data_IF_120555149099
#
_entry.id   IF_120555149099
#
_cell.length_a   1.000
_cell.length_b   1.000
_cell.length_c   1.000
_cell.angle_alpha   90.00
_cell.angle_beta   90.00
_cell.angle_gamma   90.00
#
_symmetry.space_group_name_H-M   'P 1'
#
loop_
_entity.id
_entity.type
_entity.pdbx_description
1 polymer ?
#
# COMPACT_ATOMS: atom_id res chain seq x y z
N UNK A 1 4.27 -5.24 -2.43
CA UNK A 1 4.25 -6.18 -1.57
C UNK A 1 3.06 -6.13 -0.12
N UNK A 2 2.90 -4.89 -0.18
CA UNK A 2 2.10 -3.97 1.15
C UNK A 2 0.58 -4.47 0.67
N UNK A 3 0.02 -3.94 -0.38
CA UNK A 3 -1.30 -4.52 -0.77
C UNK A 3 -1.73 -5.52 -0.73
N UNK A 4 -0.69 -6.74 -1.39
CA UNK A 4 -1.11 -8.25 -1.49
C UNK A 4 -1.53 -8.59 0.15
N UNK A 5 -0.78 -8.13 0.75
CA UNK A 5 -0.91 -8.82 2.76
C UNK A 5 -1.85 -7.87 3.42
N UNK A 6 -2.20 -6.51 3.37
CA UNK A 6 -3.86 -6.20 3.37
C UNK A 6 -4.97 -6.87 2.87
N UNK A 7 -4.62 -7.13 1.27
CA UNK A 7 -5.55 -8.34 0.91
C UNK A 7 -5.99 -9.46 1.73
N UNK A 8 -4.70 -10.14 1.85
CA UNK A 8 -4.68 -11.44 2.71
C UNK A 8 -5.44 -11.22 4.19
N UNK A 9 -5.27 -10.29 4.81
CA UNK A 9 -6.04 -9.78 6.27
C UNK A 9 -7.50 -9.54 5.79
N UNK A 10 -7.57 -8.60 5.05
CA UNK A 10 -9.04 -8.77 4.18
C UNK A 10 -10.07 -9.94 4.13
N UNK A 11 -9.47 -10.61 3.01
CA UNK A 11 -9.78 -11.84 2.93
C UNK A 11 -10.14 -13.16 4.14
N UNK A 12 -9.04 -12.68 4.91
CA UNK A 12 -9.45 -13.75 6.23
C UNK A 12 -10.12 -13.06 7.13
N UNK A 13 -10.82 -11.25 7.18
CA UNK A 13 -11.83 -10.76 7.91
C UNK A 13 -12.96 -11.24 7.28
N UNK A 14 -13.43 -11.45 6.00
CA UNK A 14 -14.55 -11.71 5.09
C UNK A 14 -14.80 -13.22 5.76
N UNK A 15 -13.66 -14.34 5.17
CA UNK A 15 -13.44 -15.56 5.96
C UNK A 15 -14.96 -15.71 7.17
N UNK A 16 -13.73 -15.10 7.98
CA UNK A 16 -14.68 -15.15 9.48
C UNK A 16 -15.47 -14.86 9.72
N UNK A 17 -16.54 -13.68 8.85
CA UNK A 17 -17.75 -12.72 8.93
C UNK A 17 -17.65 -12.08 10.09
N UNK A 18 -16.47 -11.17 10.43
CA UNK A 18 -16.46 -10.86 11.61
C UNK A 18 -15.90 -9.38 11.42
N UNK A 19 -16.71 -7.93 11.82
CA UNK A 19 -16.58 -6.50 11.37
C UNK A 19 -15.35 -6.67 12.23
N UNK A 20 -14.58 -7.45 14.06
CA UNK A 20 -13.63 -7.10 14.32
C UNK A 20 -12.89 -7.57 13.96
N UNK A 21 -12.44 -8.49 12.84
CA UNK A 21 -11.49 -8.60 11.95
C UNK A 21 -11.34 -7.99 10.85
N UNK A 22 -11.61 -6.80 10.69
CA UNK A 22 -11.03 -5.83 9.79
C UNK A 22 -9.84 -4.70 10.92
N UNK A 23 -10.01 -4.66 12.32
CA UNK A 23 -9.62 -3.88 13.00
C UNK A 23 -7.78 -3.82 12.62
N UNK A 24 -7.55 -5.41 12.70
CA UNK A 24 -6.23 -6.06 12.41
C UNK A 24 -5.63 -5.43 10.77
N UNK A 25 -6.51 -5.44 9.93
CA UNK A 25 -6.35 -4.76 8.57
C UNK A 25 -6.38 -3.64 9.08
N UNK A 26 -7.34 -2.59 9.65
CA UNK A 26 -6.58 -0.97 9.83
C UNK A 26 -5.36 -0.67 10.24
N UNK A 27 -4.87 -1.24 11.29
CA UNK A 27 -3.93 -1.45 12.15
C UNK A 27 -2.57 -1.69 11.21
N UNK A 28 -2.67 -2.57 10.51
CA UNK A 28 -1.88 -3.20 9.55
C UNK A 28 -1.37 -1.84 8.49
N UNK A 29 -2.56 -1.44 8.25
CA UNK A 29 -2.33 -0.20 6.89
C UNK A 29 -1.92 0.61 7.67
N UNK A 30 -2.00 1.32 8.78
CA UNK A 30 -1.42 2.61 9.18
C UNK A 30 -0.60 2.94 9.57
N UNK A 31 -0.16 1.17 10.17
CA UNK A 31 1.63 1.06 10.70
C UNK A 31 2.42 1.36 9.19
N UNK A 32 2.15 0.47 8.49
CA UNK A 32 3.38 0.19 7.12
C UNK A 32 3.02 1.65 6.70
N UNK A 33 2.20 2.47 6.18
CA UNK A 33 1.94 3.47 5.65
C UNK A 33 3.09 4.76 6.32
N UNK A 34 2.95 4.74 7.95
CA UNK A 34 3.51 5.52 8.61
C UNK A 34 5.21 5.39 9.24
N UNK A 35 5.66 3.86 8.76
CA UNK A 35 6.44 3.43 9.28
C UNK A 35 7.68 3.39 8.30
N UNK A 36 7.25 1.91 7.49
CA UNK A 36 8.22 0.88 6.15
C UNK A 36 7.94 1.91 5.38
N UNK A 37 7.15 2.45 4.98
CA UNK A 37 6.58 3.17 3.44
C UNK A 37 7.88 4.55 3.20
N UNK A 38 7.71 5.03 4.33
CA UNK A 38 8.05 6.27 4.36
C UNK A 38 9.91 6.49 4.82
N UNK A 39 10.06 4.84 4.95
CA UNK A 39 11.07 5.32 5.35
C UNK A 39 12.24 4.36 3.64
N UNK A 40 11.31 3.54 3.34
CA UNK A 40 11.97 2.86 1.92
C UNK A 40 11.25 3.72 1.03
N UNK A 41 10.45 4.76 0.86
CA UNK A 41 10.48 6.48 0.29
C UNK A 41 11.62 6.38 0.28
N UNK A 42 12.13 7.58 1.69
CA UNK A 42 13.38 8.12 1.57
C UNK A 42 14.40 7.91 1.34
N UNK A 43 14.52 6.47 1.47
CA UNK A 43 15.86 5.80 0.64
C UNK A 43 15.90 5.60 -0.70
N UNK A 44 14.65 5.55 -1.46
CA UNK A 44 14.26 5.37 -3.13
C UNK A 44 14.66 7.18 -3.40
N UNK A 45 14.39 7.28 -2.70
CA UNK A 45 14.11 9.41 -3.17
C UNK A 45 15.82 9.26 -3.40
N UNK A 46 16.36 9.30 -2.12
CA UNK A 46 17.98 9.37 -2.40
C UNK A 46 18.52 8.93 -3.35
N UNK A 47 18.53 7.48 -3.67
CA UNK A 47 19.45 6.83 -4.85
C UNK A 47 18.63 7.05 -5.99
N UNK A 48 17.62 7.34 -6.21
CA UNK A 48 16.69 7.42 -7.74
C UNK A 48 16.25 8.66 -8.02
N UNK A 49 16.33 9.75 -7.30
CA UNK A 49 15.65 11.04 -7.18
C UNK A 49 14.58 11.68 -8.17
N UNK A 50 14.56 12.13 -9.21
CA UNK A 50 13.57 12.76 -9.89
C UNK A 50 13.01 11.71 -10.57
N UNK A 51 13.21 10.45 -10.96
CA UNK A 51 12.85 9.27 -11.61
C UNK A 51 11.41 8.85 -10.29
N UNK A 52 11.96 8.51 -9.21
CA UNK A 52 11.60 8.39 -8.29
C UNK A 52 10.08 9.12 -8.07
N UNK A 53 10.31 10.15 -8.02
CA UNK A 53 9.50 11.18 -8.25
C UNK A 53 8.40 11.33 -9.17
N UNK A 54 8.96 10.66 -10.50
CA UNK A 54 8.21 10.30 -11.72
C UNK A 54 7.27 9.03 -11.78
N UNK A 55 8.04 8.41 -10.93
CA UNK A 55 7.07 6.96 -10.63
C UNK A 55 6.13 7.05 -9.75
N UNK A 56 6.17 8.10 -8.71
CA UNK A 56 5.09 8.59 -7.87
C UNK A 56 4.23 8.64 -8.44
N UNK A 57 3.86 9.48 -8.79
CA UNK A 57 3.22 10.22 -10.05
C UNK A 57 1.82 9.48 -10.81
N UNK A 58 2.52 8.44 -11.21
CA UNK A 58 1.81 7.34 -11.92
C UNK A 58 1.79 6.09 -10.82
N UNK A 59 2.34 5.58 -9.97
CA UNK A 59 1.93 4.93 -9.43
C UNK A 59 1.66 5.13 -7.77
N UNK A 60 0.24 4.87 -7.64
CA UNK A 60 -0.12 4.85 -6.40
C UNK A 60 0.20 3.51 -5.01
N UNK A 61 0.45 4.28 -3.45
CA UNK A 61 1.26 3.89 -2.60
C UNK A 61 0.34 2.18 -2.28
N UNK A 62 -1.04 2.40 -2.56
CA UNK A 62 -2.43 1.48 -1.78
C UNK A 62 -3.07 1.00 -3.24
N UNK A 63 -4.15 1.82 -3.42
CA UNK A 63 -4.94 1.77 -5.33
C UNK A 63 -5.60 2.73 -5.07
N UNK A 64 -6.06 3.51 -6.24
CA UNK A 64 -6.25 3.92 -6.77
C UNK A 64 -6.97 4.11 -7.96
N UNK A 65 -7.61 5.35 -9.12
CA UNK A 65 -8.01 5.36 -10.27
C UNK A 65 -6.73 4.80 -11.20
N UNK A 66 -5.50 5.15 -10.82
CA UNK A 66 -4.55 5.08 -11.48
C UNK A 66 -4.10 3.46 -11.83
N UNK A 67 -4.51 2.41 -10.71
CA UNK A 67 -4.47 1.28 -10.20
C UNK A 67 -4.96 0.40 -11.00
N UNK A 68 -6.24 1.23 -12.09
CA UNK A 68 -6.91 0.36 -13.18
C UNK A 68 -7.51 1.17 -14.19
N UNK A 69 -6.74 2.40 -14.49
CA UNK A 69 -6.60 2.68 -15.72
C UNK A 69 -4.82 2.31 -16.30
N UNK A 70 -4.85 1.02 -17.02
CA UNK A 70 -4.10 0.62 -17.83
C UNK A 70 -3.90 1.30 -19.05
N UNK A 71 -3.41 2.41 -19.25
CA UNK A 71 -3.28 2.92 -20.67
C UNK A 71 -2.33 1.53 -21.78
N UNK A 72 -2.99 0.83 -21.90
CA UNK A 72 -3.01 -0.23 -23.12
C UNK A 72 -2.22 0.23 -24.07
#
# INVERSE_FOLDING_TARGET
>A
MYVGMAGLLVANAILRRSAIAVLPVAAFVLTIDRSQIRVEEDALAAEFGDDFERYCRSVPRWLDRRSVEFEG
#
